data_IF_914930309620
#
_entry.id   IF_914930309620
#
_cell.length_a   1.000
_cell.length_b   1.000
_cell.length_c   1.000
_cell.angle_alpha   90.00
_cell.angle_beta   90.00
_cell.angle_gamma   90.00
#
_symmetry.space_group_name_H-M   'P 1'
#
loop_
_entity.id
_entity.type
_entity.pdbx_description
1 polymer ?
#
# COMPACT_ATOMS: atom_id res chain seq x y z
N UNK A 1 -13.67 8.30 2.80
CA UNK A 1 -12.66 8.93 3.90
C UNK A 1 -12.87 10.45 3.74
N UNK A 2 -13.17 11.65 5.00
CA UNK A 2 -13.96 12.56 4.70
C UNK A 2 -12.72 13.74 4.70
N UNK A 3 -11.66 13.53 4.30
CA UNK A 3 -10.33 13.70 3.96
C UNK A 3 -9.00 13.05 3.94
N UNK A 4 -7.80 13.46 3.24
CA UNK A 4 -7.01 12.87 2.66
C UNK A 4 -6.06 13.26 1.51
N UNK A 5 -4.68 12.99 1.75
CA UNK A 5 -4.48 13.36 0.17
C UNK A 5 -3.82 12.40 -0.18
N UNK A 6 -3.27 11.56 -1.48
CA UNK A 6 -2.16 10.78 -1.76
C UNK A 6 -1.08 11.57 -2.84
N UNK A 7 -0.31 10.84 -2.29
CA UNK A 7 0.96 11.48 -2.97
C UNK A 7 1.78 10.39 -3.91
N UNK A 8 2.64 10.61 -4.81
CA UNK A 8 4.27 9.82 -5.11
C UNK A 8 5.43 9.60 -4.78
N UNK A 9 6.15 9.11 -4.07
CA UNK A 9 7.36 9.39 -3.52
C UNK A 9 8.19 8.28 -4.81
N UNK A 10 8.30 8.85 -5.48
CA UNK A 10 8.94 8.23 -6.92
C UNK A 10 10.58 8.58 -6.87
N UNK A 11 11.07 9.17 -6.39
CA UNK A 11 12.65 9.48 -6.10
C UNK A 11 12.82 8.99 -4.97
N UNK A 12 12.01 8.70 -3.74
CA UNK A 12 12.77 8.62 -3.19
C UNK A 12 13.67 7.48 -2.50
N UNK A 13 14.21 6.91 -3.67
CA UNK A 13 15.09 5.78 -3.94
C UNK A 13 16.61 6.42 -4.37
N UNK A 14 16.54 6.82 -4.46
CA UNK A 14 17.51 7.94 -5.10
C UNK A 14 18.40 9.11 -3.74
N UNK A 15 17.55 8.72 -2.80
CA UNK A 15 17.90 9.58 -1.64
C UNK A 15 18.65 8.74 -0.16
N UNK A 16 19.23 9.10 0.55
CA UNK A 16 19.47 8.49 1.85
C UNK A 16 18.55 8.70 3.18
N UNK A 17 18.71 7.55 3.76
CA UNK A 17 17.28 7.67 4.86
C UNK A 17 17.84 8.95 5.87
N UNK A 18 18.88 9.55 6.13
CA UNK A 18 19.32 11.19 6.40
C UNK A 18 18.71 11.82 6.13
N UNK A 19 18.82 11.56 4.56
CA UNK A 19 18.15 12.89 3.66
C UNK A 19 16.21 13.13 3.61
N UNK A 20 16.14 11.72 3.82
CA UNK A 20 14.70 11.72 4.01
C UNK A 20 14.20 11.97 5.44
N UNK A 21 15.07 11.47 6.51
CA UNK A 21 14.41 12.38 7.80
C UNK A 21 14.49 14.14 8.13
N UNK A 22 15.70 14.96 7.10
CA UNK A 22 15.94 15.56 7.12
C UNK A 22 14.75 17.12 6.44
N UNK A 23 14.43 16.27 5.02
CA UNK A 23 13.85 16.95 4.43
C UNK A 23 12.78 16.97 3.88
N UNK A 24 12.33 15.32 3.81
CA UNK A 24 11.15 14.66 3.79
C UNK A 24 9.90 14.40 4.92
N UNK A 25 10.80 13.49 5.85
CA UNK A 25 9.71 13.40 6.86
C UNK A 25 8.87 14.71 7.64
N UNK A 26 9.05 16.05 7.92
CA UNK A 26 8.80 17.08 8.25
C UNK A 26 7.49 17.26 7.37
N UNK A 27 7.70 17.62 5.99
CA UNK A 27 6.83 18.16 5.44
C UNK A 27 5.78 16.87 5.17
N UNK A 28 6.19 15.39 5.04
CA UNK A 28 5.05 14.37 5.18
C UNK A 28 4.21 14.50 6.55
N UNK A 29 4.84 14.84 7.40
CA UNK A 29 4.37 14.67 8.76
C UNK A 29 3.21 15.77 8.38
N UNK A 30 3.46 17.38 8.10
CA UNK A 30 2.50 18.36 8.39
C UNK A 30 1.89 17.99 6.56
N UNK A 31 1.94 17.95 5.34
CA UNK A 31 0.84 17.64 4.52
C UNK A 31 -0.05 16.52 5.33
N UNK A 32 0.08 15.54 5.57
CA UNK A 32 -0.59 14.34 6.92
C UNK A 32 -1.28 15.04 7.88
N UNK A 33 -0.91 15.86 8.57
CA UNK A 33 -1.70 16.93 9.51
C UNK A 33 -3.29 17.52 9.18
N UNK A 34 -2.23 18.51 7.66
CA UNK A 34 -2.88 19.52 6.60
C UNK A 34 -4.41 18.71 6.62
N UNK A 35 -4.44 17.74 5.90
CA UNK A 35 -5.70 17.16 4.78
C UNK A 35 -5.80 15.82 5.94
N UNK A 36 -5.83 15.28 6.98
CA UNK A 36 -6.34 14.92 7.93
C UNK A 36 -5.62 13.21 7.50
N UNK A 37 -4.28 12.83 7.21
CA UNK A 37 -3.91 11.54 6.83
C UNK A 37 -3.40 11.49 5.50
N UNK A 38 -2.46 10.49 5.05
CA UNK A 38 -1.74 10.41 3.41
C UNK A 38 -1.78 9.28 3.47
N UNK A 39 -2.13 8.71 1.82
CA UNK A 39 -2.04 7.59 0.96
C UNK A 39 -0.93 8.11 0.35
N UNK A 40 0.69 7.23 0.14
CA UNK A 40 1.62 7.54 -0.22
C UNK A 40 2.28 5.83 -1.54
N UNK A 41 2.30 6.34 -2.58
CA UNK A 41 2.71 5.56 -3.50
C UNK A 41 4.33 5.67 -3.72
N UNK A 42 5.00 4.42 -3.97
CA UNK A 42 6.08 4.28 -4.33
C UNK A 42 6.71 3.50 -5.86
N UNK A 43 6.65 3.62 -6.67
CA UNK A 43 7.45 2.58 -7.48
C UNK A 43 8.99 2.68 -7.65
N UNK A 44 9.85 3.56 -6.85
CA UNK A 44 11.13 3.54 -6.28
C UNK A 44 12.05 2.22 -6.17
N UNK A 45 12.87 1.78 -6.22
CA UNK A 45 13.86 0.98 -5.31
C UNK A 45 14.13 1.31 -4.10
N UNK A 46 13.13 1.47 -3.25
CA UNK A 46 13.12 2.44 -1.91
C UNK A 46 13.08 1.32 -0.70
N UNK A 47 13.90 0.19 -0.66
CA UNK A 47 13.20 -1.05 0.31
C UNK A 47 14.43 0.10 1.90
N UNK A 48 15.49 0.57 1.66
CA UNK A 48 16.33 1.22 2.57
C UNK A 48 15.20 2.10 3.58
N UNK A 49 14.07 2.71 2.72
CA UNK A 49 13.01 3.74 3.50
C UNK A 49 11.97 3.46 3.96
N UNK A 50 12.10 1.64 4.24
CA UNK A 50 10.47 1.64 4.59
C UNK A 50 10.64 1.72 5.91
N UNK A 51 11.59 1.81 6.74
CA UNK A 51 11.62 1.80 8.06
C UNK A 51 11.04 3.52 8.56
N UNK A 52 11.23 4.42 7.43
CA UNK A 52 11.22 5.94 7.55
C UNK A 52 9.58 6.01 7.21
N UNK A 53 9.11 5.25 6.29
CA UNK A 53 7.35 5.31 5.66
C UNK A 53 6.89 4.69 6.59
N UNK A 54 7.38 3.57 7.40
CA UNK A 54 6.25 2.90 8.76
C UNK A 54 6.11 4.37 9.94
N UNK A 55 6.81 5.20 9.71
CA UNK A 55 7.36 6.21 10.76
C UNK A 55 6.49 7.50 10.46
N UNK A 56 6.13 7.46 9.10
CA UNK A 56 5.16 9.25 8.71
C UNK A 56 3.88 8.67 9.45
N UNK A 57 3.30 10.24 10.02
CA UNK A 57 2.65 10.39 11.09
C UNK A 57 1.31 10.06 10.25
N UNK A 58 -0.04 9.64 10.54
CA UNK A 58 -1.02 9.38 9.65
C UNK A 58 -0.99 8.84 8.48
N UNK A 59 -0.20 8.06 8.28
CA UNK A 59 -0.08 6.90 6.85
C UNK A 59 -1.61 6.27 7.14
N UNK A 60 -1.68 6.21 6.36
CA UNK A 60 -3.67 5.21 5.82
C UNK A 60 -3.61 4.84 4.66
N UNK A 61 -2.83 4.52 3.82
CA UNK A 61 -2.62 3.79 2.91
C UNK A 61 -1.09 3.42 1.92
N UNK A 62 -0.47 2.37 2.05
CA UNK A 62 0.66 2.51 0.99
C UNK A 62 0.39 1.63 -0.11
N UNK A 63 0.72 2.06 -1.09
CA UNK A 63 0.91 1.76 -2.91
C UNK A 63 2.40 1.25 -2.86
N UNK A 64 3.10 -0.17 -3.27
CA UNK A 64 4.51 -0.19 -4.09
C UNK A 64 4.26 -1.08 -5.17
N UNK A 65 4.82 0.03 -5.76
CA UNK A 65 5.01 -1.12 -7.59
C UNK A 65 6.37 -1.81 -7.29
N UNK A 66 6.43 -2.84 -7.05
CA UNK A 66 7.55 -3.75 -6.84
C UNK A 66 7.31 -5.25 -7.55
N UNK A 67 7.95 -5.85 -8.08
CA UNK A 67 8.35 -7.38 -8.08
C UNK A 67 7.19 -8.10 -7.32
N UNK A 68 6.69 -9.28 -7.55
CA UNK A 68 6.19 -10.28 -6.41
C UNK A 68 6.12 -10.32 -5.29
N UNK A 69 7.92 -10.80 -5.19
CA UNK A 69 8.63 -11.42 -4.43
C UNK A 69 8.92 -10.07 -3.18
N UNK A 70 9.34 -9.30 -3.78
CA UNK A 70 8.93 -7.72 -3.43
C UNK A 70 7.89 -7.19 -2.28
N UNK A 71 6.94 -7.33 -3.03
CA UNK A 71 5.72 -7.14 -2.19
C UNK A 71 4.93 -8.43 -1.41
N UNK A 72 5.47 -9.41 -1.55
CA UNK A 72 4.91 -10.47 -0.11
C UNK A 72 6.19 -10.13 0.89
N UNK A 73 7.52 -9.49 0.99
CA UNK A 73 8.26 -8.95 1.53
C UNK A 73 7.37 -7.68 3.00
N UNK A 74 7.11 -6.96 1.45
CA UNK A 74 6.52 -5.50 2.14
C UNK A 74 5.11 -5.39 2.87
N UNK A 75 4.23 -6.64 2.26
CA UNK A 75 3.14 -7.18 3.07
C UNK A 75 3.36 -7.64 4.45
N UNK A 76 4.38 -8.32 4.97
CA UNK A 76 5.10 -9.09 6.09
C UNK A 76 5.07 -7.49 6.80
N UNK A 77 6.13 -7.22 5.76
CA UNK A 77 7.05 -5.33 6.94
C UNK A 77 6.10 -4.55 7.19
N UNK A 78 4.86 -4.19 6.91
CA UNK A 78 3.81 -3.57 6.90
C UNK A 78 2.77 -3.89 7.39
N UNK A 79 2.58 -4.95 7.97
CA UNK A 79 1.73 -5.47 8.68
C UNK A 79 0.37 -4.65 9.71
N UNK A 80 -0.17 -4.92 9.92
CA UNK A 80 -1.47 -3.30 10.52
C UNK A 80 -1.49 -2.61 9.91
N UNK A 81 -0.58 -2.18 8.90
CA UNK A 81 -1.08 -1.03 7.92
C UNK A 81 -1.61 -1.28 6.83
N UNK A 82 -3.05 -0.49 6.41
CA UNK A 82 -3.79 -0.68 4.94
C UNK A 82 -2.69 -0.78 3.89
N UNK A 83 -2.25 -1.83 2.48
CA UNK A 83 -2.01 -1.51 2.08
C UNK A 83 -2.90 -1.85 0.37
N UNK A 84 -2.10 -1.34 -0.76
CA UNK A 84 -2.99 -1.18 -1.89
C UNK A 84 -1.78 -1.49 -2.86
N UNK A 85 -1.23 -2.40 -3.57
CA UNK A 85 0.11 -3.02 -3.81
C UNK A 85 -0.66 -2.89 -5.19
N UNK A 86 0.71 -2.99 -6.39
CA UNK A 86 -0.01 -3.55 -7.96
C UNK A 86 0.53 -5.04 -8.42
N UNK A 87 0.46 -5.50 -6.96
CA UNK A 87 0.12 -6.98 -6.96
C UNK A 87 -0.85 -7.66 -6.18
N UNK A 88 -1.72 -8.23 -6.30
CA UNK A 88 -2.72 -8.62 -5.86
C UNK A 88 -3.03 -10.36 -5.34
N UNK A 89 -1.88 -11.00 -6.18
CA UNK A 89 -1.86 -12.58 -5.39
C UNK A 89 -2.15 -13.97 -7.51
N UNK A 90 -1.80 -14.91 -7.34
CA UNK A 90 -1.64 -15.77 -8.30
C UNK A 90 -3.40 -16.19 -8.22
N UNK A 91 -3.50 -16.49 -9.82
CA UNK A 91 -4.32 -17.21 -9.83
C UNK A 91 -6.45 -15.89 -9.61
N UNK A 92 -7.19 -16.95 -8.96
CA UNK A 92 -8.66 -16.12 -9.27
C UNK A 92 -8.68 -15.39 -7.80
N UNK A 93 -9.01 -14.09 -7.77
CA UNK A 93 -8.86 -13.01 -6.95
C UNK A 93 -9.50 -13.78 -5.35
N UNK A 94 -10.58 -14.40 -5.64
CA UNK A 94 -11.26 -14.57 -3.84
C UNK A 94 -10.12 -15.60 -3.79
N UNK A 95 -8.79 -16.01 -4.10
CA UNK A 95 -7.85 -16.90 -3.58
C UNK A 95 -6.78 -16.32 -3.05
N UNK A 96 -6.54 -15.13 -3.40
CA UNK A 96 -5.36 -14.24 -2.78
C UNK A 96 -5.14 -13.78 -1.51
N UNK A 97 -6.74 -13.58 -0.85
CA UNK A 97 -6.31 -13.57 0.43
C UNK A 97 -5.68 -14.77 1.97
N UNK A 98 -5.49 -15.92 0.94
CA UNK A 98 -5.30 -16.91 1.47
C UNK A 98 -3.23 -16.64 1.57
N UNK A 99 -2.97 -16.06 0.32
CA UNK A 99 -1.75 -16.17 0.23
C UNK A 99 -1.22 -15.10 1.04
N UNK A 100 -1.32 -14.59 1.78
CA UNK A 100 -0.56 -13.33 2.73
C UNK A 100 -1.02 -13.51 4.54
N UNK A 101 -0.11 -13.10 4.78
CA UNK A 101 -0.33 -12.76 6.78
C UNK A 101 -1.66 -12.45 7.05
N UNK A 102 -2.36 -13.27 8.13
CA UNK A 102 -3.40 -12.96 8.46
C UNK A 102 -3.53 -11.67 9.20
N UNK A 103 -2.76 -10.61 9.72
CA UNK A 103 -2.85 -9.54 9.87
C UNK A 103 -2.91 -8.28 8.94
N UNK A 104 -2.75 -8.61 7.61
CA UNK A 104 -2.44 -8.14 6.67
C UNK A 104 -4.00 -7.20 6.43
N UNK A 105 -3.58 -6.20 5.62
CA UNK A 105 -4.91 -5.42 5.77
C UNK A 105 -4.81 -4.62 3.93
N UNK A 106 -4.81 -5.23 3.12
CA UNK A 106 -5.01 -5.36 1.71
C UNK A 106 -6.06 -4.72 0.84
N UNK A 107 -6.22 -4.03 0.28
CA UNK A 107 -6.86 -3.47 -1.01
C UNK A 107 -6.67 -4.31 -2.49
N UNK A 108 -7.49 -5.05 -2.94
CA UNK A 108 -6.78 -5.56 -3.75
C UNK A 108 -8.20 -4.61 -5.38
N UNK A 109 -7.09 -3.70 -6.51
CA UNK A 109 -7.20 -3.50 -7.16
C UNK A 109 -7.48 -4.83 -8.15
N UNK A 110 -8.75 -4.89 -8.56
CA UNK A 110 -9.41 -6.22 -9.26
C UNK A 110 -10.05 -5.72 -10.86
N UNK A 111 -9.58 -6.02 -12.01
CA UNK A 111 -10.30 -5.72 -13.41
C UNK A 111 -11.52 -6.66 -13.63
N UNK A 112 -12.22 -6.27 -13.83
CA UNK A 112 -13.77 -7.09 -14.32
C UNK A 112 -13.67 -6.69 -16.01
N UNK A 113 -14.06 -7.48 -17.38
CA UNK A 113 -14.57 -7.42 -18.13
C UNK A 113 -15.80 -6.82 -18.03
N UNK A 114 -16.85 -7.02 -17.38
CA UNK A 114 -18.38 -6.64 -17.49
C UNK A 114 -18.73 -6.10 -15.83
N UNK A 115 -20.22 -5.68 -16.07
CA UNK A 115 -20.70 -5.62 -14.12
C UNK A 115 -20.75 -7.02 -13.84
N UNK A 116 -21.41 -8.01 -14.33
CA UNK A 116 -21.51 -9.34 -13.87
C UNK A 116 -20.72 -10.14 -13.28
N UNK A 117 -19.29 -10.01 -13.60
CA UNK A 117 -18.10 -10.21 -13.20
C UNK A 117 -17.73 -9.33 -11.79
N UNK A 118 -17.91 -8.68 -12.19
CA UNK A 118 -16.98 -7.45 -11.16
C UNK A 118 -18.25 -8.09 -9.43
N UNK A 119 -19.65 -8.10 -10.04
CA UNK A 119 -20.28 -8.45 -9.06
C UNK A 119 -20.18 -9.85 -8.15
N UNK A 120 -19.72 -10.97 -9.34
CA UNK A 120 -20.02 -12.49 -8.74
C UNK A 120 -18.20 -12.24 -8.50
N UNK A 121 -16.83 -11.65 -8.98
CA UNK A 121 -15.97 -11.40 -7.77
C UNK A 121 -15.89 -10.75 -6.89
N UNK A 122 -16.51 -9.73 -6.37
CA UNK A 122 -16.92 -8.63 -5.20
C UNK A 122 -17.62 -10.09 -4.27
N UNK A 123 -18.57 -10.91 -4.32
CA UNK A 123 -19.29 -11.89 -3.61
C UNK A 123 -18.38 -12.96 -3.21
N UNK A 124 -17.30 -13.25 -4.54
CA UNK A 124 -16.60 -14.49 -3.85
C UNK A 124 -15.64 -14.11 -3.16
N UNK A 125 -14.77 -12.94 -3.12
CA UNK A 125 -13.79 -12.13 -2.46
C UNK A 125 -14.55 -11.86 -0.80
N UNK A 126 -15.58 -10.87 -0.87
CA UNK A 126 -16.29 -11.34 0.18
C UNK A 126 -16.13 -12.34 1.14
N UNK A 127 -16.50 -13.44 0.54
CA UNK A 127 -16.76 -14.48 1.28
C UNK A 127 -15.48 -15.67 1.93
N UNK A 128 -14.16 -15.15 0.98
CA UNK A 128 -12.63 -15.38 1.20
C UNK A 128 -12.24 -14.85 2.47
N UNK A 129 -12.63 -13.71 2.63
CA UNK A 129 -12.41 -12.41 3.47
C UNK A 129 -12.92 -12.46 5.06
N UNK A 130 -13.54 -13.38 5.16
CA UNK A 130 -14.54 -12.96 6.51
C UNK A 130 -14.09 -14.67 7.16
#
# INVERSE_FOLDING_TARGET
MPGGLTLSEDEVGAISQRMFDALFMPELAELSARYGGLGMHCCAHARHQWPGFRRIPGLRLLNLVQPAPVIHQAVAFFAGLPQMHSYGGEGPAWTWPAQYPPDARLVFDINAASRAEAEEIASRLRQACR
#
